data_IF_734225142556
#
_entry.id   IF_734225142556
#
_cell.length_a   1.000
_cell.length_b   1.000
_cell.length_c   1.000
_cell.angle_alpha   90.00
_cell.angle_beta   90.00
_cell.angle_gamma   90.00
#
_symmetry.space_group_name_H-M   'P 1'
#
loop_
_entity.id
_entity.type
_entity.pdbx_description
1 polymer ?
#
# COMPACT_ATOMS: atom_id res chain seq x y z
N UNK A 1 -0.30 24.93 22.99
CA UNK A 1 -0.55 24.31 21.37
C UNK A 1 -0.03 25.50 20.45
N UNK A 2 0.87 25.51 19.37
CA UNK A 2 1.16 23.88 18.69
C UNK A 2 2.36 23.53 19.37
N UNK A 3 2.55 22.42 19.58
CA UNK A 3 3.99 21.41 19.14
C UNK A 3 4.49 20.90 18.03
N UNK A 4 3.12 20.97 17.20
CA UNK A 4 3.41 20.11 15.46
C UNK A 4 2.63 21.15 14.53
N UNK A 5 3.34 21.23 13.37
CA UNK A 5 2.79 21.51 12.69
C UNK A 5 1.67 20.89 11.93
N UNK A 6 0.61 21.44 11.55
CA UNK A 6 -0.86 21.16 10.83
C UNK A 6 -0.09 20.47 9.65
N UNK A 7 -0.83 18.96 9.70
CA UNK A 7 -0.48 17.97 8.39
C UNK A 7 -1.64 17.61 8.39
N UNK A 8 -1.70 18.04 6.70
CA UNK A 8 -2.74 17.23 6.07
C UNK A 8 -2.27 15.90 5.47
N UNK A 9 -3.75 15.12 6.15
CA UNK A 9 -2.70 13.47 5.64
C UNK A 9 -4.28 13.27 4.84
N UNK A 10 -4.30 12.78 3.49
CA UNK A 10 -5.06 12.34 2.36
C UNK A 10 -4.80 10.51 2.43
N UNK A 11 -5.97 9.95 2.16
CA UNK A 11 -5.97 8.15 2.46
C UNK A 11 -6.55 7.88 1.42
N UNK A 12 -6.51 7.20 0.06
CA UNK A 12 -7.20 6.76 -0.90
C UNK A 12 -6.81 5.22 -1.18
N UNK A 13 -7.81 4.79 -1.36
CA UNK A 13 -7.85 2.96 -1.64
C UNK A 13 -9.04 2.91 -2.61
N UNK A 14 -8.28 1.94 -3.51
CA UNK A 14 -8.88 2.20 -5.18
C UNK A 14 -8.21 0.60 -5.54
N UNK A 15 -9.09 0.14 -6.21
CA UNK A 15 -8.83 -1.61 -7.02
C UNK A 15 -7.72 -1.88 -7.72
N UNK A 16 -7.04 -2.47 -7.50
CA UNK A 16 -5.80 -3.04 -8.66
C UNK A 16 -6.21 -4.01 -9.41
N UNK A 17 -6.85 -5.05 -8.82
CA UNK A 17 -6.75 -6.61 -8.93
C UNK A 17 -5.63 -7.36 -8.76
N UNK A 18 -5.45 -8.83 -9.23
CA UNK A 18 -4.45 -9.67 -8.79
C UNK A 18 -3.28 -9.26 -10.22
N UNK A 19 -1.92 -8.92 -9.32
CA UNK A 19 -0.96 -8.69 -9.86
C UNK A 19 0.31 -9.03 -9.11
N UNK A 20 1.94 -9.16 -10.32
CA UNK A 20 2.77 -9.51 -9.30
C UNK A 20 3.29 -8.29 -8.54
N UNK A 21 3.93 -8.15 -7.23
CA UNK A 21 4.17 -6.98 -6.29
C UNK A 21 4.32 -5.93 -7.06
N UNK A 22 5.89 -5.97 -7.25
CA UNK A 22 6.71 -5.30 -7.97
C UNK A 22 5.92 -4.49 -8.95
N UNK A 23 5.47 -5.45 -10.42
CA UNK A 23 4.71 -4.65 -11.33
C UNK A 23 3.58 -3.95 -10.83
N UNK A 24 2.67 -4.49 -10.04
CA UNK A 24 2.04 -3.56 -9.27
C UNK A 24 2.25 -1.80 -9.19
N UNK A 25 3.17 -1.92 -8.46
CA UNK A 25 3.64 -0.99 -7.53
C UNK A 25 4.47 0.03 -9.12
N UNK A 26 5.12 -0.62 -9.94
CA UNK A 26 5.38 0.02 -11.38
C UNK A 26 4.11 0.90 -11.61
N UNK A 27 3.48 0.16 -12.05
CA UNK A 27 1.76 0.65 -12.57
C UNK A 27 1.31 1.46 -12.26
N UNK A 28 1.11 1.81 -10.74
CA UNK A 28 0.31 2.09 -9.93
C UNK A 28 1.63 3.42 -9.88
N UNK A 29 2.74 3.37 -9.47
CA UNK A 29 3.46 4.62 -9.71
C UNK A 29 3.44 5.64 -11.46
N UNK A 30 3.80 4.92 -12.38
CA UNK A 30 3.08 5.52 -13.69
C UNK A 30 1.39 6.20 -13.58
N UNK A 31 0.43 5.52 -12.99
CA UNK A 31 -0.74 5.68 -13.10
C UNK A 31 -0.60 7.26 -11.59
N UNK A 32 -0.17 7.18 -10.55
CA UNK A 32 -0.17 8.28 -9.92
C UNK A 32 0.78 9.58 -10.19
N UNK A 33 1.49 9.70 -11.06
CA UNK A 33 2.20 10.64 -11.77
C UNK A 33 1.24 11.04 -12.55
N UNK A 34 0.24 10.00 -13.36
CA UNK A 34 -0.57 10.83 -14.26
C UNK A 34 -1.67 11.72 -13.57
N UNK A 35 -2.02 11.42 -12.17
CA UNK A 35 -2.90 11.84 -11.55
C UNK A 35 -2.30 13.15 -11.16
N UNK A 36 -1.10 13.31 -10.88
CA UNK A 36 -0.13 14.38 -10.78
C UNK A 36 -0.66 14.93 -11.83
N UNK A 37 -0.01 14.83 -12.58
CA UNK A 37 -0.12 16.12 -14.05
C UNK A 37 -1.36 16.40 -14.14
N UNK A 38 -2.38 15.52 -13.80
CA UNK A 38 -4.12 15.99 -14.45
C UNK A 38 -4.13 17.22 -13.43
N UNK A 39 -3.58 16.78 -11.93
CA UNK A 39 -3.99 17.72 -10.97
C UNK A 39 -3.56 19.11 -10.84
N UNK A 40 -2.05 18.87 -12.18
CA UNK A 40 -1.47 20.78 -12.33
C UNK A 40 -2.48 20.91 -13.59
N UNK A 41 -2.45 20.28 -14.78
CA UNK A 41 -3.30 20.68 -15.40
C UNK A 41 -4.47 21.08 -15.46
N UNK A 42 -5.47 20.84 -14.68
CA UNK A 42 -6.97 21.05 -13.60
C UNK A 42 -6.70 22.63 -12.52
N UNK A 43 -5.27 22.86 -12.80
CA UNK A 43 -5.21 24.17 -11.50
C UNK A 43 -5.08 23.64 -10.12
N UNK A 44 -4.79 22.69 -9.57
CA UNK A 44 -4.95 22.54 -8.49
C UNK A 44 -3.55 22.86 -7.74
N UNK A 45 -2.63 22.56 -8.68
CA UNK A 45 -1.17 23.41 -8.07
C UNK A 45 -0.47 24.09 -9.28
N UNK A 46 -0.19 24.95 -9.09
CA UNK A 46 0.68 26.44 -9.54
C UNK A 46 2.64 25.70 -10.57
N UNK A 47 2.91 24.73 -9.17
CA UNK A 47 3.84 24.16 -9.26
C UNK A 47 4.02 23.02 -8.42
N UNK A 48 4.67 22.28 -9.30
CA UNK A 48 4.56 20.58 -9.18
C UNK A 48 6.10 19.96 -9.71
N UNK A 49 6.62 19.73 -8.70
CA UNK A 49 8.18 19.45 -8.65
C UNK A 49 8.50 17.81 -8.10
N UNK A 50 8.81 16.75 -8.83
CA UNK A 50 9.05 15.58 -8.05
C UNK A 50 10.63 15.85 -7.95
N UNK A 51 10.68 15.78 -6.72
CA UNK A 51 12.46 15.78 -5.78
C UNK A 51 13.06 14.61 -6.16
N UNK A 52 12.10 13.23 -5.28
CA UNK A 52 13.31 11.96 -5.61
C UNK A 52 12.35 10.49 -5.30
N UNK A 53 12.34 9.44 -5.57
CA UNK A 53 11.85 8.42 -5.83
C UNK A 53 12.54 7.23 -4.52
N UNK A 54 11.53 6.69 -3.77
CA UNK A 54 12.85 6.02 -2.71
C UNK A 54 11.60 4.93 -2.44
N UNK A 55 12.49 3.41 -2.14
CA UNK A 55 11.61 1.86 -1.51
C UNK A 55 11.27 2.34 -0.38
N UNK A 56 10.11 2.28 0.16
CA UNK A 56 9.36 2.36 1.59
C UNK A 56 8.91 0.88 2.10
N UNK A 57 9.55 0.37 2.64
CA UNK A 57 9.20 -0.72 3.14
C UNK A 57 8.02 -0.52 4.68
N UNK A 58 7.30 -1.17 4.87
CA UNK A 58 6.81 -1.20 6.01
C UNK A 58 7.06 -2.61 6.77
N UNK A 59 7.88 -2.82 7.63
CA UNK A 59 8.41 -3.60 8.29
C UNK A 59 7.88 -3.98 9.26
N UNK A 60 6.99 -5.44 9.38
CA UNK A 60 6.21 -5.86 10.90
C UNK A 60 7.51 -5.75 11.70
N UNK A 61 7.69 -5.12 12.67
CA UNK A 61 8.31 -5.58 14.03
C UNK A 61 8.34 -7.26 13.97
N UNK A 62 7.69 -8.28 13.87
CA UNK A 62 7.50 -9.12 14.43
C UNK A 62 8.74 -9.84 13.12
N UNK A 63 9.92 -9.93 13.93
CA UNK A 63 11.30 -11.01 13.85
C UNK A 63 10.31 -12.31 13.84
N UNK A 64 10.88 -12.64 13.13
CA UNK A 64 10.17 -14.56 12.45
C UNK A 64 10.18 -15.01 13.58
N UNK A 65 8.81 -15.78 14.64
CA UNK A 65 9.43 -16.12 15.69
C UNK A 65 9.86 -17.24 16.10
N UNK A 66 9.64 -18.16 14.29
CA UNK A 66 10.07 -19.52 14.53
C UNK A 66 11.90 -19.68 14.06
N UNK A 67 12.19 -20.71 15.07
CA UNK A 67 13.89 -20.83 14.94
C UNK A 67 13.68 -21.57 14.00
N UNK A 68 14.24 -22.04 12.63
CA UNK A 68 14.91 -22.88 11.56
C UNK A 68 14.73 -24.07 12.12
N UNK A 69 14.69 -25.23 11.90
CA UNK A 69 15.07 -26.45 12.45
C UNK A 69 16.23 -27.05 11.30
N UNK A 70 16.50 -26.34 10.15
CA UNK A 70 17.61 -26.60 9.13
C UNK A 70 17.52 -25.44 8.23
N UNK A 71 18.46 -25.64 7.24
CA UNK A 71 18.18 -24.60 6.04
C UNK A 71 17.50 -24.75 5.06
N UNK A 72 16.92 -25.63 4.79
CA UNK A 72 15.25 -25.34 4.12
C UNK A 72 14.22 -24.87 4.77
N UNK A 73 14.12 -25.18 6.17
CA UNK A 73 13.20 -24.24 6.53
C UNK A 73 13.78 -23.11 7.05
N UNK A 74 14.96 -22.48 7.58
CA UNK A 74 15.45 -21.10 6.87
C UNK A 74 14.66 -20.57 5.85
N UNK A 75 15.01 -20.87 4.50
CA UNK A 75 14.30 -20.00 3.77
C UNK A 75 12.87 -20.31 3.06
N UNK A 76 12.28 -21.41 3.80
CA UNK A 76 10.60 -21.62 3.78
C UNK A 76 10.71 -20.07 4.58
N UNK A 77 10.84 -20.25 5.76
CA UNK A 77 10.33 -18.86 6.92
C UNK A 77 10.86 -17.82 6.37
N UNK A 78 11.96 -17.49 5.98
CA UNK A 78 12.11 -16.11 4.95
C UNK A 78 11.57 -16.02 3.95
N UNK A 79 10.76 -16.96 2.42
CA UNK A 79 10.26 -16.53 1.65
C UNK A 79 8.62 -16.11 2.23
N UNK A 80 8.22 -16.41 3.57
CA UNK A 80 7.03 -16.53 3.79
C UNK A 80 6.85 -15.10 4.68
N UNK A 81 8.26 -14.91 5.41
CA UNK A 81 7.85 -13.06 5.75
C UNK A 81 8.85 -11.93 4.37
N UNK A 82 8.93 -12.56 3.49
CA UNK A 82 9.13 -11.97 2.07
C UNK A 82 7.87 -11.49 1.74
N UNK A 83 6.77 -12.56 1.50
CA UNK A 83 5.82 -12.38 0.67
C UNK A 83 4.18 -11.97 1.96
N UNK A 84 4.65 -11.84 2.99
CA UNK A 84 4.40 -11.02 3.99
C UNK A 84 4.65 -9.50 4.21
N UNK A 85 5.76 -9.26 3.53
CA UNK A 85 6.27 -7.75 3.49
C UNK A 85 5.02 -7.05 2.47
N UNK A 86 4.87 -5.95 3.64
CA UNK A 86 4.07 -4.29 2.97
C UNK A 86 5.29 -3.50 1.87
N UNK A 87 5.26 -3.62 1.25
CA UNK A 87 6.21 -2.71 0.28
C UNK A 87 5.77 -1.98 -0.66
N UNK A 88 6.10 -0.91 -0.88
CA UNK A 88 5.61 0.21 -1.49
C UNK A 88 6.79 1.61 -1.74
N UNK A 89 6.13 2.84 -1.98
CA UNK A 89 7.39 3.65 -3.28
C UNK A 89 7.03 4.93 -2.38
N UNK A 90 7.75 5.78 -2.45
CA UNK A 90 7.62 6.72 -1.49
C UNK A 90 7.72 7.76 -2.85
N UNK A 91 7.32 8.78 -2.97
CA UNK A 91 7.65 10.07 -3.91
C UNK A 91 7.52 11.29 -3.03
N UNK A 92 9.15 11.89 -2.81
CA UNK A 92 8.86 13.40 -2.39
C UNK A 92 8.67 14.33 -2.97
N UNK A 93 7.92 15.35 -2.96
CA UNK A 93 7.40 16.49 -3.70
C UNK A 93 7.64 18.15 -3.34
N UNK A 94 8.00 18.46 -3.99
CA UNK A 94 7.42 20.08 -3.60
C UNK A 94 6.47 21.02 -4.37
N UNK A 95 5.29 21.47 -4.15
CA UNK A 95 4.16 22.10 -4.64
C UNK A 95 3.70 23.53 -4.33
N UNK A 96 3.15 24.20 -4.81
CA UNK A 96 2.66 25.37 -4.54
C UNK A 96 1.48 25.62 -4.86
N UNK A 97 0.37 25.54 -4.10
CA UNK A 97 -1.27 25.61 -4.14
C UNK A 97 -1.37 27.04 -5.23
N UNK A 98 -2.18 26.32 -6.38
CA UNK A 98 -3.12 27.69 -7.58
C UNK A 98 -3.56 28.45 -6.82
N UNK A 99 -4.45 28.28 -5.42
CA UNK A 99 -5.32 29.22 -4.91
C UNK A 99 -5.27 30.25 -3.98
N UNK A 100 -4.08 30.05 -3.30
CA UNK A 100 -2.72 30.74 -2.59
C UNK A 100 -1.29 31.19 -2.69
N UNK A 101 -0.74 30.34 -3.85
CA UNK A 101 0.91 30.46 -4.40
C UNK A 101 1.70 30.10 -2.68
N UNK A 102 0.57 29.00 -1.76
CA UNK A 102 1.14 28.68 -0.73
C UNK A 102 2.32 27.59 -0.82
N UNK A 103 3.90 27.65 -0.98
CA UNK A 103 4.51 26.49 -0.79
C UNK A 103 4.60 25.20 -0.40
N UNK A 104 4.31 24.02 -0.55
CA UNK A 104 4.03 22.82 0.80
C UNK A 104 5.01 21.65 0.22
N UNK A 105 5.49 21.22 1.39
CA UNK A 105 6.17 20.06 1.30
C UNK A 105 5.19 19.04 1.06
N UNK A 106 5.28 17.77 0.14
CA UNK A 106 4.46 16.89 0.03
C UNK A 106 5.45 15.15 -0.05
N UNK A 107 4.56 14.12 0.15
CA UNK A 107 5.02 13.07 0.34
C UNK A 107 3.84 12.27 -0.10
N UNK A 108 4.30 11.82 -1.05
CA UNK A 108 2.98 10.72 -1.60
C UNK A 108 3.99 9.13 -1.38
N UNK A 109 3.16 8.16 -0.88
CA UNK A 109 3.42 6.98 -0.92
C UNK A 109 2.40 5.78 -1.06
N UNK A 110 2.59 4.99 -2.03
CA UNK A 110 1.78 4.05 -2.53
C UNK A 110 2.17 2.69 -2.43
N UNK A 111 1.47 2.16 -2.29
CA UNK A 111 1.52 0.37 -1.37
C UNK A 111 0.75 -0.52 -2.26
N UNK A 112 0.99 -1.83 -3.26
CA UNK A 112 0.04 -2.66 -3.02
C UNK A 112 0.00 -3.61 -2.33
N UNK A 113 -1.77 -4.13 -2.00
CA UNK A 113 -2.06 -4.80 -0.51
C UNK A 113 -3.51 -5.08 -0.60
N UNK A 114 -3.45 -6.28 -0.95
CA UNK A 114 -4.78 -7.00 -0.52
C UNK A 114 -5.49 -6.74 -1.68
N UNK A 115 -5.29 -6.77 -3.29
CA UNK A 115 -5.48 -6.19 -4.41
C UNK A 115 -5.97 -4.77 -4.83
N UNK A 116 -5.55 -3.93 -3.95
CA UNK A 116 -5.57 -2.94 -3.75
C UNK A 116 -4.70 -1.58 -3.76
N UNK A 117 -4.85 -0.33 -4.52
CA UNK A 117 -3.88 0.38 -4.18
C UNK A 117 -3.92 1.12 -2.63
N UNK A 118 -2.95 1.49 -1.98
CA UNK A 118 -3.33 2.44 -0.72
C UNK A 118 -2.32 3.51 -0.86
N UNK A 119 -2.76 5.12 -1.71
CA UNK A 119 -2.08 5.84 -1.58
C UNK A 119 -2.38 6.97 -0.29
N UNK A 120 -1.04 7.36 0.33
CA UNK A 120 -1.31 7.90 1.09
C UNK A 120 -0.48 9.41 0.63
N UNK A 121 -1.16 10.57 1.08
CA UNK A 121 -0.99 11.78 0.49
C UNK A 121 -0.36 12.50 1.58
N UNK A 122 0.75 12.81 1.93
CA UNK A 122 0.81 14.35 3.44
C UNK A 122 1.51 15.32 2.97
N UNK A 123 0.63 16.24 3.43
CA UNK A 123 1.57 17.57 2.97
C UNK A 123 1.59 18.56 3.94
N UNK A 124 2.39 19.23 4.10
CA UNK A 124 2.91 20.87 5.12
C UNK A 124 2.98 22.00 4.78
N UNK A 125 2.56 23.06 5.03
CA UNK A 125 2.91 24.63 5.04
C UNK A 125 4.47 24.56 4.99
N UNK A 126 5.53 24.39 3.64
CA UNK A 126 6.83 24.69 4.21
C UNK A 126 7.45 25.56 5.13
N UNK A 127 6.67 26.17 5.78
CA UNK A 127 7.21 27.57 6.89
C UNK A 127 7.07 27.27 8.09
N UNK A 128 6.34 26.05 8.27
CA UNK A 128 5.61 25.72 9.35
C UNK A 128 6.65 24.37 9.74
N UNK A 129 7.18 23.88 9.24
CA UNK A 129 8.04 22.40 9.49
C UNK A 129 9.55 22.49 8.71
N UNK A 130 10.21 22.12 9.50
CA UNK A 130 11.65 21.98 8.50
C UNK A 130 11.52 20.83 7.78
N UNK A 131 12.26 20.08 6.70
CA UNK A 131 12.01 19.31 5.68
C UNK A 131 12.44 17.71 6.41
N UNK A 132 13.49 17.85 7.35
CA UNK A 132 13.78 16.14 8.02
C UNK A 132 12.68 16.28 9.11
N UNK A 133 11.92 16.81 9.51
CA UNK A 133 10.90 17.16 10.89
C UNK A 133 9.84 16.23 9.90
N UNK A 134 9.16 16.85 8.78
CA UNK A 134 8.13 16.45 7.69
C UNK A 134 8.25 15.51 7.41
N UNK A 135 9.55 15.05 7.00
CA UNK A 135 9.37 13.75 6.60
C UNK A 135 9.33 12.67 7.36
N UNK A 136 9.75 12.76 8.69
CA UNK A 136 10.11 11.84 9.69
C UNK A 136 8.12 11.68 10.20
N UNK A 137 7.45 12.77 10.48
CA UNK A 137 6.29 12.50 10.60
C UNK A 137 4.98 11.96 9.41
N UNK A 138 5.80 12.61 7.97
CA UNK A 138 4.82 11.48 7.19
C UNK A 138 5.00 10.12 7.09
N UNK A 139 6.54 10.01 7.28
CA UNK A 139 6.78 8.40 7.27
C UNK A 139 6.14 7.97 8.30
N UNK A 140 5.84 8.00 9.35
CA UNK A 140 5.40 7.38 10.41
C UNK A 140 4.23 7.63 10.37
N UNK A 141 3.36 8.90 9.72
CA UNK A 141 1.49 8.70 9.72
C UNK A 141 1.78 7.47 8.52
N UNK A 142 2.13 7.26 7.58
CA UNK A 142 2.34 5.89 6.04
C UNK A 142 2.52 4.68 7.37
N UNK A 143 3.52 4.64 7.86
CA UNK A 143 3.82 3.53 8.92
C UNK A 143 2.44 3.33 9.91
N UNK A 144 1.46 4.09 10.57
CA UNK A 144 0.83 3.76 11.25
C UNK A 144 -0.34 3.53 10.69
N UNK A 145 -0.75 4.07 9.25
CA UNK A 145 -2.09 4.25 8.86
C UNK A 145 -2.22 2.81 7.78
N UNK A 146 -0.98 2.74 7.30
CA UNK A 146 -0.95 1.31 5.97
C UNK A 146 -1.21 -0.23 6.33
N UNK A 147 -0.70 -0.49 7.37
CA UNK A 147 -1.03 -1.47 8.03
C UNK A 147 -2.20 -1.45 8.38
N UNK A 148 -2.81 -0.86 9.06
CA UNK A 148 -4.34 -0.69 10.01
C UNK A 148 -5.31 -0.56 9.05
N UNK A 149 -5.08 -0.04 7.43
CA UNK A 149 -6.34 -0.50 6.45
C UNK A 149 -6.20 -1.84 6.32
N UNK A 150 -7.43 -2.29 6.45
CA UNK A 150 -7.87 -4.00 5.87
C UNK A 150 -8.51 -3.74 5.31
N UNK A 151 -8.45 -4.60 3.86
CA UNK A 151 -9.49 -4.78 2.78
C UNK A 151 -10.12 -6.38 2.70
N UNK A 152 -11.29 -6.38 2.98
CA UNK A 152 -11.62 -7.69 2.64
C UNK A 152 -12.37 -7.96 1.45
N UNK A 153 -12.27 -8.47 0.64
CA UNK A 153 -12.34 -8.91 -0.62
C UNK A 153 -13.71 -10.12 -0.44
N UNK A 154 -14.66 -10.19 -0.82
CA UNK A 154 -15.73 -10.68 -1.12
C UNK A 154 -16.12 -11.53 -2.55
N UNK A 155 -16.45 -12.69 -2.34
CA UNK A 155 -16.35 -13.04 -3.67
C UNK A 155 -15.49 -14.29 -4.48
N UNK A 156 -15.53 -14.34 -5.55
CA UNK A 156 -14.10 -14.48 -6.32
C UNK A 156 -12.69 -13.82 -6.75
N UNK A 157 -11.93 -13.55 -6.17
CA UNK A 157 -11.02 -12.67 -5.89
C UNK A 157 -9.75 -12.44 -6.91
N UNK A 158 -9.54 -13.94 -6.78
CA UNK A 158 -8.50 -14.66 -6.87
C UNK A 158 -7.85 -15.68 -7.47
N UNK A 159 -7.09 -15.95 -8.82
CA UNK A 159 -6.75 -17.18 -8.90
C UNK A 159 -5.86 -18.00 -8.14
N UNK A 160 -6.27 -18.93 -7.44
CA UNK A 160 -5.42 -19.72 -6.52
C UNK A 160 -4.64 -21.02 -6.69
N UNK A 161 -4.66 -20.71 -8.47
CA UNK A 161 -3.44 -21.57 -8.86
C UNK A 161 -1.78 -21.42 -8.41
N UNK A 162 -1.21 -22.85 -7.85
CA UNK A 162 0.20 -22.86 -7.36
C UNK A 162 0.92 -23.16 -8.50
N UNK A 163 2.01 -22.54 -8.72
CA UNK A 163 2.91 -22.95 -9.96
C UNK A 163 4.04 -23.39 -9.66
N UNK A 164 4.23 -24.55 -9.78
CA UNK A 164 5.93 -25.79 -9.65
C UNK A 164 6.78 -26.02 -10.69
N UNK A 165 7.73 -25.73 -10.63
CA UNK A 165 8.73 -26.16 -11.63
C UNK A 165 8.96 -27.68 -11.45
N UNK A 166 8.62 -28.64 -12.04
CA UNK A 166 8.62 -30.06 -12.03
C UNK A 166 10.60 -30.43 -12.37
N UNK A 167 11.02 -29.11 -12.74
CA UNK A 167 12.10 -29.57 -13.06
C UNK A 167 13.31 -29.26 -11.68
N UNK A 168 12.65 -28.14 -10.73
CA UNK A 168 13.07 -27.31 -9.59
C UNK A 168 13.57 -28.84 -8.35
N UNK A 169 14.37 -28.47 -7.70
CA UNK A 169 14.60 -29.22 -6.80
C UNK A 169 13.95 -29.43 -5.51
N UNK A 170 13.02 -30.60 -4.83
CA UNK A 170 12.24 -30.22 -3.81
C UNK A 170 11.96 -29.65 -2.79
N UNK A 171 13.62 -28.90 -2.41
CA UNK A 171 13.96 -27.88 -1.61
C UNK A 171 13.18 -26.63 -2.10
N UNK A 172 13.53 -25.80 -3.41
CA UNK A 172 13.26 -24.98 -4.15
C UNK A 172 11.62 -24.88 -4.56
N UNK A 173 11.46 -25.97 -4.49
CA UNK A 173 9.46 -26.15 -4.91
C UNK A 173 8.90 -25.89 -3.58
N UNK A 174 9.32 -25.99 -2.15
CA UNK A 174 8.70 -25.90 -0.98
C UNK A 174 8.82 -24.01 -0.79
N UNK A 175 9.97 -23.73 -1.34
CA UNK A 175 10.28 -22.45 -0.87
C UNK A 175 9.27 -21.44 -1.78
N UNK A 176 9.17 -21.92 -2.98
CA UNK A 176 8.02 -21.29 -4.21
C UNK A 176 6.51 -21.53 -3.70
N UNK A 177 6.26 -22.96 -3.34
CA UNK A 177 4.66 -23.26 -2.89
C UNK A 177 4.50 -21.88 -1.29
N UNK A 178 5.48 -22.42 -0.54
CA UNK A 178 5.21 -21.28 0.70
C UNK A 178 5.07 -20.03 0.25
N UNK A 179 5.84 -19.25 -0.34
CA UNK A 179 5.59 -17.93 -1.27
C UNK A 179 4.41 -17.87 -1.54
N UNK A 180 3.97 -18.29 -2.47
CA UNK A 180 2.90 -18.28 -3.68
C UNK A 180 1.52 -18.62 -2.58
N UNK A 181 1.33 -19.60 -1.52
CA UNK A 181 0.53 -19.64 -0.66
C UNK A 181 0.33 -18.57 0.55
N UNK A 182 1.04 -18.33 1.03
CA UNK A 182 1.22 -16.79 1.62
C UNK A 182 0.76 -15.60 0.65
N UNK A 183 1.66 -15.51 -0.12
CA UNK A 183 0.48 -14.36 -0.88
C UNK A 183 -0.91 -14.32 -1.34
N UNK A 184 -1.31 -15.19 -1.34
CA UNK A 184 -2.75 -16.03 -1.81
C UNK A 184 -3.68 -15.64 -0.64
N UNK A 185 -3.13 -15.97 0.27
CA UNK A 185 -3.79 -15.65 1.73
C UNK A 185 -3.74 -14.11 2.41
N UNK A 186 -2.49 -13.58 1.78
CA UNK A 186 -2.36 -12.38 1.92
C UNK A 186 -3.32 -11.13 0.98
N UNK A 187 -4.23 -11.83 0.05
CA UNK A 187 -4.91 -11.45 -0.70
C UNK A 187 -6.16 -10.86 -0.25
N UNK A 188 -6.53 -11.59 1.39
CA UNK A 188 -7.43 -11.25 2.14
C UNK A 188 -9.39 -11.53 1.64
N UNK A 189 -9.33 -12.43 0.75
CA UNK A 189 -10.17 -13.28 -0.07
C UNK A 189 -10.95 -13.99 0.77
N UNK A 190 -12.38 -13.94 0.72
CA UNK A 190 -13.80 -14.67 1.39
C UNK A 190 -14.41 -14.80 0.67
N UNK A 191 -15.63 -16.20 0.88
CA UNK A 191 -16.73 -16.43 -0.25
C UNK A 191 -17.69 -15.34 0.41
N UNK A 192 -17.67 -14.96 1.65
CA UNK A 192 -19.15 -14.02 2.00
C UNK A 192 -18.61 -13.17 3.36
N UNK A 193 -19.48 -12.45 3.39
CA UNK A 193 -19.26 -10.95 4.87
C UNK A 193 -19.22 -11.49 6.09
N UNK A 194 -20.00 -12.90 6.16
CA UNK A 194 -19.73 -13.16 7.11
C UNK A 194 -18.58 -14.19 7.57
N UNK A 195 -17.87 -14.84 6.71
CA UNK A 195 -16.47 -15.60 6.60
C UNK A 195 -15.36 -14.54 6.56
N UNK A 196 -16.19 -12.98 6.70
CA UNK A 196 -14.96 -12.23 6.87
C UNK A 196 -14.73 -11.26 7.47
N UNK A 197 -15.80 -11.62 9.22
CA UNK A 197 -16.19 -10.91 10.05
C UNK A 197 -16.44 -9.67 9.70
N UNK A 198 -17.09 -8.93 8.86
CA UNK A 198 -17.37 -7.91 8.69
C UNK A 198 -18.95 -7.63 9.51
N UNK A 199 -19.95 -8.82 9.60
CA UNK A 199 -21.03 -8.37 10.06
C UNK A 199 -21.19 -8.26 11.77
N UNK A 200 -19.65 -9.20 12.01
CA UNK A 200 -19.61 -8.33 13.47
C UNK A 200 -19.06 -6.88 13.50
N UNK A 201 -18.18 -6.43 13.08
CA UNK A 201 -17.27 -5.78 12.76
C UNK A 201 -18.56 -4.05 12.85
N UNK A 202 -19.63 -4.37 11.84
CA UNK A 202 -20.26 -3.32 11.68
C UNK A 202 -21.33 -3.03 12.89
N UNK A 203 -21.20 -3.85 14.16
CA UNK A 203 -22.40 -3.45 15.22
C UNK A 203 -21.08 -2.81 16.22
N UNK A 204 -19.82 -2.60 15.89
CA UNK A 204 -18.96 -1.93 17.00
C UNK A 204 -17.96 -0.30 16.74
N UNK A 205 -18.09 -0.82 15.10
CA UNK A 205 -17.88 0.48 14.15
C UNK A 205 -18.47 1.42 13.69
N UNK A 206 -17.81 2.41 13.55
CA UNK A 206 -19.12 3.22 12.28
C UNK A 206 -18.46 2.65 10.77
N UNK A 207 -19.43 2.72 10.36
CA UNK A 207 -19.60 1.83 8.88
C UNK A 207 -19.80 3.25 7.86
N UNK A 208 -18.58 3.81 7.12
CA UNK A 208 -18.83 4.57 5.70
C UNK A 208 -19.39 3.49 4.51
N UNK A 209 -20.76 3.36 4.04
CA UNK A 209 -21.13 2.43 3.36
C UNK A 209 -20.67 3.45 1.65
N UNK A 210 -20.04 2.99 0.76
CA UNK A 210 -19.35 3.64 -0.26
C UNK A 210 -20.22 2.59 -1.62
N UNK A 211 -21.22 2.42 -2.41
CA UNK A 211 -21.85 1.82 -3.44
C UNK A 211 -20.83 2.39 -4.38
N UNK A 212 -20.62 1.07 -5.03
CA UNK A 212 -20.24 1.48 -6.68
C UNK A 212 -21.09 0.17 -7.67
N UNK A 213 -21.18 0.49 -8.51
CA UNK A 213 -21.96 0.02 -9.59
C UNK A 213 -20.74 -0.97 -9.73
N UNK A 214 -20.92 -2.23 -10.47
CA UNK A 214 -20.24 -3.64 -11.41
C UNK A 214 -19.32 -3.11 -12.42
N UNK A 215 -19.88 -1.84 -13.26
CA UNK A 215 -19.02 -1.20 -14.67
C UNK A 215 -17.78 -0.37 -13.96
N UNK A 216 -18.18 0.55 -12.55
CA UNK A 216 -16.94 0.86 -12.15
C UNK A 216 -15.76 0.25 -12.30
N UNK A 217 -15.83 -1.13 -11.81
CA UNK A 217 -14.67 -1.55 -11.88
C UNK A 217 -13.56 -1.96 -12.83
N UNK A 218 -14.17 -2.13 -14.02
CA UNK A 218 -13.57 -2.04 -15.13
C UNK A 218 -12.59 -1.57 -15.21
N UNK A 219 -11.32 -1.59 -15.20
CA UNK A 219 -10.00 -0.93 -15.17
C UNK A 219 -10.27 -0.13 -16.73
N UNK A 220 -9.96 1.19 -16.69
CA UNK A 220 -9.44 1.66 -17.80
C UNK A 220 -7.99 1.38 -18.11
#
# INVERSE_FOLDING_TARGET
MAEHPELNIDVFVYPAGQRDQAEAIEYGMVAFRKDLAAARAQGSYSRLDELDQSRFVLTSDDAPKNIPANAVDAKVIAAIADAERIVGEKLRLSVDLASSGMPLLSNGYLFYKQLYYIKVRVSAAQQATAQTTFDALADQAARALVPAIQVSNIGGCADQTIYLDAKAAPEQGAVEMARQLKTHMGFNCHSSTKQAGIEELVETVEVIKITYNAGEWKSQ
#
